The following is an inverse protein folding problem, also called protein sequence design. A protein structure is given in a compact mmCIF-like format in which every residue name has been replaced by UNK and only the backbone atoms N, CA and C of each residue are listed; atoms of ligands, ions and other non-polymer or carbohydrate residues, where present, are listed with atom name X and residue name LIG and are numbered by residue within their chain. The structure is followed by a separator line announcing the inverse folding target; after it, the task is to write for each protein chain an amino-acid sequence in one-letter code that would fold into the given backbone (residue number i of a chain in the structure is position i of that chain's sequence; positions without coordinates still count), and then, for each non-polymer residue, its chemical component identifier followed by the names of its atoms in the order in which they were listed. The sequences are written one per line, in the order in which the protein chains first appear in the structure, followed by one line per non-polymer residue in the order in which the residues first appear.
data_IF_158693844615
#
_entry.id   IF_158693844615
#
_cell.length_a   1.000
_cell.length_b   1.000
_cell.length_c   1.000
_cell.angle_alpha   90.00
_cell.angle_beta   90.00
_cell.angle_gamma   90.00
#
_symmetry.space_group_name_H-M   'P 1'
#
loop_
_entity.id
_entity.type
_entity.pdbx_description
1 polymer ?
#
# COMPACT_ATOMS: atom_id res chain seq x y z
N UNK A 1 -78.96 -10.91 -2.47
CA UNK A 1 -77.88 -10.94 -3.74
C UNK A 1 -76.86 -10.80 -2.90
N UNK A 2 -76.07 -11.45 -2.39
CA UNK A 2 -74.92 -12.35 -3.24
C UNK A 2 -73.43 -11.33 -3.47
N UNK A 3 -72.23 -12.46 -2.41
CA UNK A 3 -71.14 -12.50 -2.63
C UNK A 3 -69.81 -11.33 -3.24
N UNK A 4 -68.74 -10.73 -2.90
CA UNK A 4 -68.02 -11.69 -2.33
C UNK A 4 -66.64 -10.92 -2.06
N UNK A 5 -66.03 -11.45 -0.58
CA UNK A 5 -64.59 -10.82 -0.67
C UNK A 5 -63.96 -11.67 -0.98
N UNK A 6 -62.52 -11.57 -1.86
CA UNK A 6 -61.92 -11.95 -2.32
C UNK A 6 -60.74 -11.33 -1.30
N UNK A 7 -60.05 -11.91 -0.62
CA UNK A 7 -58.65 -11.28 0.00
C UNK A 7 -57.70 -12.75 -1.04
N UNK A 8 -56.92 -11.84 -1.68
CA UNK A 8 -55.45 -12.30 -1.94
C UNK A 8 -54.37 -11.95 -1.38
N UNK A 9 -54.02 -12.35 0.36
CA UNK A 9 -52.70 -12.38 0.25
C UNK A 9 -51.89 -13.06 -0.29
N UNK A 10 -50.75 -12.57 -1.29
CA UNK A 10 -49.66 -13.48 -1.75
C UNK A 10 -48.56 -13.66 -0.79
N UNK A 11 -48.39 -13.93 0.11
CA UNK A 11 -47.60 -14.50 1.05
C UNK A 11 -46.32 -14.62 -0.30
N UNK A 12 -45.08 -14.04 -0.36
CA UNK A 12 -44.19 -14.13 -1.10
C UNK A 12 -43.42 -14.88 0.01
N UNK A 13 -43.45 -15.73 0.61
CA UNK A 13 -42.00 -16.66 0.59
C UNK A 13 -40.90 -16.88 -0.07
N UNK A 14 -39.93 -15.42 -0.01
CA UNK A 14 -38.94 -15.33 -0.52
C UNK A 14 -37.81 -16.08 0.37
N UNK A 15 -36.94 -17.08 -0.86
CA UNK A 15 -36.20 -17.68 0.02
C UNK A 15 -35.08 -16.35 1.11
N UNK A 16 -35.11 -16.83 2.22
CA UNK A 16 -34.08 -16.10 3.35
C UNK A 16 -33.27 -16.90 3.22
N UNK A 17 -32.18 -15.99 1.95
CA UNK A 17 -30.85 -16.43 1.69
C UNK A 17 -30.09 -16.31 3.49
N UNK A 18 -29.82 -17.52 4.05
CA UNK A 18 -29.34 -17.25 5.02
C UNK A 18 -28.05 -17.24 4.67
N UNK A 19 -27.70 -15.45 4.40
CA UNK A 19 -25.77 -15.13 4.54
C UNK A 19 -24.84 -15.71 5.79
N UNK A 20 -24.85 -16.96 5.68
CA UNK A 20 -23.67 -17.44 6.59
C UNK A 20 -23.07 -16.64 7.35
N UNK A 21 -23.37 -16.24 8.70
CA UNK A 21 -23.21 -14.66 9.13
C UNK A 21 -21.36 -14.35 9.01
N UNK A 22 -20.88 -14.00 8.30
CA UNK A 22 -18.98 -14.17 8.21
C UNK A 22 -18.48 -13.85 9.20
N UNK A 23 -17.84 -15.38 9.98
CA UNK A 23 -17.51 -15.75 11.44
C UNK A 23 -15.94 -14.80 11.33
N UNK A 24 -15.84 -13.41 11.55
CA UNK A 24 -14.91 -12.57 11.45
C UNK A 24 -13.97 -13.20 12.67
N UNK A 25 -12.72 -13.41 12.83
CA UNK A 25 -11.50 -14.12 13.32
C UNK A 25 -11.54 -13.44 14.75
N UNK A 26 -11.40 -14.42 15.97
CA UNK A 26 -10.71 -13.83 17.06
C UNK A 26 -9.41 -13.10 16.39
N UNK A 27 -8.82 -12.24 17.60
CA UNK A 27 -7.90 -11.89 17.08
C UNK A 27 -7.03 -11.36 15.67
N UNK A 28 -5.91 -10.36 15.73
CA UNK A 28 -5.53 -9.65 14.47
C UNK A 28 -5.45 -10.58 13.00
N UNK A 29 -5.80 -11.64 12.57
CA UNK A 29 -5.11 -12.36 11.47
C UNK A 29 -6.38 -13.08 10.93
N UNK A 30 -6.46 -13.27 9.74
CA UNK A 30 -7.98 -13.88 8.72
C UNK A 30 -8.81 -12.96 8.71
N UNK A 31 -9.18 -11.57 8.53
CA UNK A 31 -10.07 -10.87 8.65
C UNK A 31 -10.37 -10.72 6.89
N UNK A 32 -11.76 -10.60 6.95
CA UNK A 32 -12.60 -10.41 5.21
C UNK A 32 -12.83 -9.30 5.69
N UNK A 33 -13.30 -8.96 4.14
CA UNK A 33 -13.71 -7.24 3.75
C UNK A 33 -15.59 -7.40 3.99
N UNK A 34 -15.96 -8.65 4.21
CA UNK A 34 -17.50 -8.56 5.54
C UNK A 34 -17.46 -8.74 6.78
N UNK A 35 -16.30 -7.93 7.45
CA UNK A 35 -16.10 -7.82 8.54
C UNK A 35 -16.14 -6.09 9.30
N UNK A 36 -15.81 -5.59 7.64
CA UNK A 36 -15.94 -3.67 7.85
C UNK A 36 -17.63 -3.34 7.08
N UNK A 37 -17.71 -1.80 7.13
CA UNK A 37 -18.53 -1.15 6.80
C UNK A 37 -17.78 -0.04 6.06
N UNK A 38 -18.49 0.15 5.26
CA UNK A 38 -18.19 1.49 4.05
C UNK A 38 -16.78 1.08 4.09
N UNK A 39 -16.15 2.11 2.65
CA UNK A 39 -14.50 2.20 2.47
C UNK A 39 -13.89 3.28 2.45
N UNK A 40 -12.36 3.24 1.99
CA UNK A 40 -10.95 4.14 2.11
C UNK A 40 -11.08 4.55 3.65
N UNK A 41 -11.37 5.54 3.62
CA UNK A 41 -11.13 6.44 5.23
C UNK A 41 -11.89 6.74 6.40
N UNK A 42 -13.48 6.12 5.43
CA UNK A 42 -14.47 5.75 6.22
C UNK A 42 -14.53 4.35 6.45
N UNK A 43 -13.59 3.37 6.22
CA UNK A 43 -13.67 1.94 6.76
C UNK A 43 -13.74 1.37 7.83
N UNK A 44 -14.34 1.05 8.59
CA UNK A 44 -14.81 0.00 10.07
C UNK A 44 -14.88 -0.99 10.00
N UNK A 45 -14.44 -1.50 11.35
CA UNK A 45 -14.61 -3.08 11.98
C UNK A 45 -16.02 -2.65 12.59
N UNK A 46 -17.40 -4.10 11.78
CA UNK A 46 -18.44 -3.52 12.33
C UNK A 46 -18.39 -3.86 13.87
N UNK A 47 -19.21 -2.84 14.43
CA UNK A 47 -19.75 -2.79 16.00
C UNK A 47 -19.71 -4.02 17.05
N UNK A 48 -20.45 -5.35 16.41
CA UNK A 48 -20.55 -6.39 17.01
C UNK A 48 -19.32 -7.48 16.75
N UNK A 49 -18.44 -6.97 16.42
CA UNK A 49 -16.72 -7.99 16.74
C UNK A 49 -15.57 -6.80 17.13
N UNK A 50 -16.06 -5.83 17.40
CA UNK A 50 -15.31 -4.92 18.06
C UNK A 50 -14.31 -5.48 19.92
N UNK A 51 -15.46 -6.44 20.52
CA UNK A 51 -14.80 -7.52 21.72
C UNK A 51 -14.21 -8.54 20.94
N UNK A 52 -14.29 -8.63 19.53
CA UNK A 52 -12.79 -9.64 19.27
C UNK A 52 -11.17 -9.11 19.02
N UNK A 53 -11.11 -7.61 19.67
CA UNK A 53 -10.18 -7.16 18.77
C UNK A 53 -8.43 -7.20 20.31
N UNK A 54 -7.67 -7.24 19.81
CA UNK A 54 -6.53 -7.26 20.59
C UNK A 54 -5.94 -5.84 20.74
N UNK A 55 -6.66 -4.93 22.30
CA UNK A 55 -6.21 -3.69 21.64
C UNK A 55 -4.99 -3.17 22.40
N UNK A 56 -4.13 -2.52 21.93
CA UNK A 56 -2.91 -2.18 22.49
C UNK A 56 -3.57 -1.14 24.33
N UNK A 57 -2.37 -0.41 24.69
CA UNK A 57 -2.55 0.65 25.40
C UNK A 57 -3.32 1.62 25.09
N UNK A 58 -2.73 2.20 24.11
CA UNK A 58 -3.33 3.18 23.36
C UNK A 58 -4.60 3.35 22.94
N UNK A 59 -5.48 1.57 22.65
CA UNK A 59 -6.59 1.66 22.05
C UNK A 59 -6.42 1.64 21.01
N UNK A 60 -5.37 0.86 20.22
CA UNK A 60 -5.33 0.49 18.98
C UNK A 60 -5.06 -0.83 19.13
N UNK A 61 -5.71 -1.71 17.76
CA UNK A 61 -5.14 -3.05 17.49
C UNK A 61 -5.34 -3.21 16.17
N UNK A 62 -3.86 -4.32 16.00
CA UNK A 62 -3.81 -4.52 14.16
C UNK A 62 -4.78 -5.56 14.07
N UNK A 63 -4.77 -5.34 12.34
CA UNK A 63 -5.34 -6.59 11.62
C UNK A 63 -4.77 -6.80 10.31
N UNK A 64 -4.84 -8.20 10.35
CA UNK A 64 -4.30 -8.77 8.77
C UNK A 64 -5.69 -9.17 7.89
N UNK A 65 -6.39 -8.39 6.92
CA UNK A 65 -7.12 -8.91 6.06
C UNK A 65 -6.78 -9.72 5.20
N UNK A 66 -7.20 -10.61 4.71
CA UNK A 66 -6.57 -11.52 4.04
C UNK A 66 -6.45 -11.42 2.39
N UNK A 67 -7.78 -10.81 2.34
CA UNK A 67 -7.61 -10.83 0.47
C UNK A 67 -8.26 -8.69 0.04
N UNK A 68 -7.34 -8.08 0.01
CA UNK A 68 -5.85 -8.70 -0.56
C UNK A 68 -4.96 -8.59 1.09
N UNK A 69 -4.15 -9.47 1.28
CA UNK A 69 -3.47 -9.61 2.44
C UNK A 69 -2.79 -8.17 3.03
N UNK A 70 -3.30 -7.15 3.83
CA UNK A 70 -3.29 -6.19 4.31
C UNK A 70 -3.18 -6.09 5.43
N UNK A 71 -2.15 -5.46 6.18
CA UNK A 71 -2.22 -5.18 7.68
C UNK A 71 -2.38 -3.48 7.73
N UNK A 72 -3.61 -3.76 9.14
CA UNK A 72 -4.49 -2.36 9.27
C UNK A 72 -4.26 -2.02 10.57
N UNK A 73 -4.49 -1.05 11.57
CA UNK A 73 -4.44 -0.13 12.30
C UNK A 73 -6.11 0.13 12.60
N UNK A 74 -6.51 -0.32 13.66
CA UNK A 74 -8.59 0.71 13.68
C UNK A 74 -7.99 0.71 15.63
N UNK A 75 -8.90 1.48 15.86
CA UNK A 75 -9.37 2.00 17.17
C UNK A 75 -10.69 1.94 17.97
N UNK A 76 -10.77 1.88 18.92
CA UNK A 76 -11.60 1.23 19.64
C UNK A 76 -13.40 1.48 19.04
N UNK A 77 -13.64 2.52 18.19
CA UNK A 77 -14.91 3.12 17.55
C UNK A 77 -14.77 2.06 16.21
N UNK A 78 -13.78 0.96 16.03
CA UNK A 78 -13.32 0.35 14.89
C UNK A 78 -12.78 0.87 13.42
N UNK A 79 -12.63 2.17 13.45
CA UNK A 79 -12.08 2.99 12.84
C UNK A 79 -10.72 2.59 12.12
N UNK A 80 -10.54 2.61 10.78
CA UNK A 80 -9.22 2.24 10.45
C UNK A 80 -8.62 3.66 10.46
N UNK A 81 -7.63 3.77 11.45
CA UNK A 81 -6.59 4.73 11.79
C UNK A 81 -5.65 4.60 10.68
N UNK A 82 -4.58 3.43 10.07
CA UNK A 82 -3.82 3.38 9.99
C UNK A 82 -4.10 2.24 8.18
N UNK A 83 -4.00 2.23 6.84
CA UNK A 83 -4.24 1.25 6.56
C UNK A 83 -2.84 1.08 5.63
N UNK A 84 -2.80 -0.32 4.92
CA UNK A 84 -1.95 -0.61 4.05
C UNK A 84 -0.31 -0.11 4.83
N UNK A 85 -0.87 -0.64 6.42
CA UNK A 85 0.89 -0.56 7.09
C UNK A 85 1.94 -1.45 6.39
N UNK A 86 3.09 -0.51 5.89
CA UNK A 86 4.64 -1.49 5.50
C UNK A 86 5.40 -0.94 6.34
N UNK A 87 6.25 -1.75 7.20
CA UNK A 87 6.97 -1.41 8.13
C UNK A 87 8.71 -1.43 7.37
N UNK A 88 8.87 -2.10 6.92
CA UNK A 88 10.07 -2.55 5.84
C UNK A 88 9.67 -3.36 4.77
N UNK A 89 10.73 -3.17 3.74
CA UNK A 89 10.07 -3.81 2.44
C UNK A 89 9.91 -4.96 2.34
N UNK A 90 10.82 -5.79 2.95
CA UNK A 90 10.32 -6.96 3.55
C UNK A 90 9.33 -7.45 4.45
N UNK A 91 8.46 -8.15 4.53
CA UNK A 91 8.00 -8.74 5.93
C UNK A 91 8.46 -8.86 7.35
N UNK A 92 10.00 -8.95 7.21
CA UNK A 92 10.58 -9.67 8.31
C UNK A 92 11.42 -8.36 9.56
N UNK A 93 10.73 -7.38 8.97
CA UNK A 93 11.30 -6.74 10.12
C UNK A 93 10.26 -5.94 11.21
N UNK A 94 9.98 -6.60 12.53
CA UNK A 94 8.42 -6.13 13.13
C UNK A 94 8.91 -4.30 13.72
N UNK A 95 10.65 -3.95 13.78
CA UNK A 95 10.44 -2.62 14.36
C UNK A 95 10.53 -1.76 13.26
N UNK A 96 9.48 -0.68 12.94
CA UNK A 96 10.20 0.69 12.59
C UNK A 96 11.52 0.99 12.81
N UNK A 97 12.30 1.79 12.33
CA UNK A 97 13.54 2.80 12.67
C UNK A 97 13.06 4.10 13.17
N UNK A 98 13.36 3.91 14.34
CA UNK A 98 12.83 5.23 15.25
C UNK A 98 11.06 5.01 16.22
N UNK A 99 10.31 3.93 15.78
CA UNK A 99 8.94 3.89 16.04
C UNK A 99 8.18 4.56 14.63
N UNK A 100 8.60 4.83 13.27
CA UNK A 100 8.22 5.31 12.28
C UNK A 100 7.66 4.41 11.10
N UNK A 101 6.45 3.99 11.22
CA UNK A 101 6.24 3.00 9.81
C UNK A 101 5.79 4.00 8.61
N UNK A 102 5.39 2.92 7.87
CA UNK A 102 4.88 3.69 6.51
C UNK A 102 3.44 2.71 6.17
N UNK A 103 2.72 3.80 5.52
CA UNK A 103 1.54 3.07 5.10
C UNK A 103 1.08 3.52 3.60
N UNK A 104 0.35 2.82 3.14
CA UNK A 104 -0.14 3.24 1.97
C UNK A 104 -1.84 3.81 1.88
N UNK A 105 -2.20 5.08 1.70
CA UNK A 105 -3.49 5.06 1.52
C UNK A 105 -4.56 5.55 -0.06
N UNK A 106 -5.53 5.39 -0.68
CA UNK A 106 -6.48 5.55 -1.88
C UNK A 106 -6.30 7.35 -1.22
N UNK A 107 -5.94 7.94 -2.22
CA UNK A 107 -6.62 9.51 -1.98
C UNK A 107 -7.73 10.01 -2.57
N UNK A 108 -7.88 10.76 -3.02
CA UNK A 108 -9.91 11.45 -3.28
C UNK A 108 -9.71 11.16 -4.79
N UNK A 109 -8.32 10.74 -5.56
CA UNK A 109 -8.62 10.52 -6.76
C UNK A 109 -8.12 9.25 -7.23
N UNK A 110 -8.30 8.29 -6.05
CA UNK A 110 -8.44 7.38 -6.47
C UNK A 110 -6.35 6.48 -6.27
N UNK A 111 -5.43 7.62 -6.55
CA UNK A 111 -4.04 7.58 -6.46
C UNK A 111 -3.35 6.92 -5.29
N UNK A 112 -2.57 5.62 -5.49
CA UNK A 112 -2.12 5.71 -4.13
C UNK A 112 -1.07 6.16 -3.96
N UNK A 113 -1.21 6.64 -2.63
CA UNK A 113 0.34 7.90 -1.91
C UNK A 113 0.40 7.20 -0.76
N UNK A 114 1.61 7.31 0.08
CA UNK A 114 1.91 6.65 0.88
C UNK A 114 2.22 7.77 1.88
N UNK A 115 2.18 8.01 3.10
CA UNK A 115 2.76 8.62 4.43
C UNK A 115 3.52 7.67 5.50
N UNK A 116 3.42 8.47 6.52
CA UNK A 116 4.50 7.71 7.70
C UNK A 116 3.47 7.83 9.18
N UNK A 117 3.36 6.65 9.90
CA UNK A 117 3.10 7.19 11.12
C UNK A 117 3.89 6.27 12.57
N UNK A 118 3.95 6.70 13.73
CA UNK A 118 4.18 6.62 14.83
C UNK A 118 3.91 5.25 15.09
N UNK A 119 4.57 3.89 15.16
CA UNK A 119 4.04 2.59 15.52
C UNK A 119 3.74 2.44 16.33
N UNK A 120 3.89 2.78 17.35
CA UNK A 120 3.60 2.22 18.92
C UNK A 120 2.12 3.25 18.94
N UNK A 121 1.40 3.69 18.48
CA UNK A 121 0.30 4.49 18.64
C UNK A 121 -0.39 4.46 17.77
N UNK A 122 0.07 4.08 16.56
CA UNK A 122 -0.40 4.51 14.99
C UNK A 122 -1.23 5.59 14.70
N UNK A 123 -0.60 6.14 14.84
CA UNK A 123 -0.89 8.05 14.81
C UNK A 123 -0.16 8.49 13.08
N UNK A 124 -1.34 8.70 12.54
CA UNK A 124 0.01 9.46 11.02
C UNK A 124 0.70 10.96 11.75
N UNK A 125 1.84 10.50 11.23
CA UNK A 125 2.50 11.84 11.36
C UNK A 125 2.99 12.65 10.47
N UNK A 126 2.70 11.87 9.13
CA UNK A 126 3.17 12.72 7.86
C UNK A 126 2.12 11.61 6.69
N UNK A 127 0.74 12.64 6.41
CA UNK A 127 -0.18 12.35 5.83
C UNK A 127 0.29 11.73 4.24
N UNK A 128 -0.76 10.87 3.65
CA UNK A 128 -0.52 10.19 2.47
C UNK A 128 -0.71 10.45 1.12
N UNK A 129 0.37 12.01 1.34
CA UNK A 129 0.94 12.87 0.24
C UNK A 129 1.62 12.32 -0.73
N UNK A 130 2.34 11.60 -0.83
CA UNK A 130 3.77 11.22 -1.62
C UNK A 130 3.23 9.85 -2.34
N UNK A 131 3.46 10.31 -3.77
CA UNK A 131 3.74 8.92 -4.18
C UNK A 131 4.64 8.03 -3.98
N UNK A 132 5.91 8.00 -3.96
CA UNK A 132 7.03 6.46 -2.92
C UNK A 132 7.08 7.15 -1.67
N UNK A 133 7.86 6.42 -0.94
CA UNK A 133 7.98 6.78 0.53
C UNK A 133 8.92 5.39 0.92
N UNK A 134 10.33 6.18 0.84
CA UNK A 134 11.60 5.25 1.31
C UNK A 134 11.19 4.74 3.14
N UNK A 135 11.85 3.83 4.07
CA UNK A 135 11.62 3.29 5.13
C UNK A 135 13.17 4.38 5.80
N UNK A 136 12.29 4.49 7.08
CA UNK A 136 13.63 5.62 7.74
C UNK A 136 14.66 4.61 7.82
N UNK A 137 15.54 5.40 7.45
CA UNK A 137 17.27 4.47 7.87
C UNK A 137 18.20 6.44 8.11
N UNK A 138 18.65 5.79 9.24
CA UNK A 138 19.52 6.94 9.95
C UNK A 138 19.13 8.48 10.04
N UNK A 139 17.77 7.64 11.04
CA UNK A 139 16.84 9.33 11.17
C UNK A 139 16.05 9.87 10.31
N UNK A 140 16.47 9.49 8.56
CA UNK A 140 16.19 10.08 7.48
C UNK A 140 15.21 9.35 6.97
N UNK A 141 14.07 9.60 6.40
CA UNK A 141 13.45 9.02 4.54
C UNK A 141 13.04 9.98 4.05
N UNK A 142 13.33 9.06 2.57
CA UNK A 142 13.17 9.96 1.06
C UNK A 142 11.55 9.39 1.45
N UNK A 143 10.67 10.73 0.55
CA UNK A 143 9.76 11.02 -0.04
C UNK A 143 9.38 11.84 -0.93
N UNK A 144 8.82 10.90 -2.21
CA UNK A 144 9.09 12.16 -3.44
C UNK A 144 7.36 11.85 -3.92
N UNK A 145 6.51 13.09 -4.62
CA UNK A 145 5.63 13.34 -5.25
C UNK A 145 5.48 13.83 -6.59
N UNK A 146 4.77 13.27 -7.37
CA UNK A 146 4.67 13.39 -8.99
C UNK A 146 5.79 12.09 -9.70
N UNK A 147 6.39 11.34 -8.93
CA UNK A 147 7.87 10.43 -9.14
C UNK A 147 6.96 8.82 -9.29
N UNK A 148 7.67 8.16 -10.24
CA UNK A 148 7.72 6.36 -10.19
C UNK A 148 8.98 5.89 -9.67
N UNK A 149 8.97 5.28 -9.05
CA UNK A 149 9.68 4.19 -8.51
C UNK A 149 10.05 3.45 -9.64
N UNK A 150 11.60 2.81 -9.71
CA UNK A 150 11.95 2.10 -11.30
C UNK A 150 12.94 1.14 -10.19
N UNK A 151 12.66 -0.44 -10.23
CA UNK A 151 13.29 -1.34 -10.14
C UNK A 151 14.54 -1.30 -10.52
N UNK A 152 16.16 -1.56 -10.53
CA UNK A 152 17.39 -1.91 -11.55
C UNK A 152 17.25 -3.29 -11.85
N UNK A 153 16.37 -4.24 -11.11
CA UNK A 153 16.52 -5.20 -11.12
C UNK A 153 14.97 -6.16 -11.24
N UNK A 154 15.29 -7.59 -11.62
CA UNK A 154 13.77 -8.05 -11.34
C UNK A 154 13.11 -8.56 -10.24
N UNK A 155 13.91 -8.62 -9.18
CA UNK A 155 13.92 -9.01 -7.72
C UNK A 155 13.60 -7.47 -6.69
N UNK A 156 14.35 -6.46 -7.28
CA UNK A 156 13.73 -4.88 -6.84
C UNK A 156 14.64 -5.00 -5.52
N UNK A 157 16.16 -5.23 -5.72
CA UNK A 157 17.08 -5.08 -4.63
C UNK A 157 17.76 -3.00 -4.61
N UNK A 158 17.81 -3.17 -5.98
CA UNK A 158 17.93 -1.54 -6.02
C UNK A 158 16.99 -0.84 -6.71
N UNK A 159 16.63 0.34 -6.70
CA UNK A 159 15.46 0.65 -7.10
C UNK A 159 16.07 2.23 -7.18
N UNK A 160 15.70 3.34 -8.20
CA UNK A 160 15.95 5.08 -8.38
C UNK A 160 14.40 5.62 -8.54
N UNK A 161 14.02 6.58 -8.21
CA UNK A 161 12.90 7.45 -7.67
C UNK A 161 13.32 8.29 -9.17
N UNK A 162 12.41 8.47 -10.46
CA UNK A 162 12.75 9.75 -11.47
C UNK A 162 11.92 10.21 -11.32
N UNK A 163 11.62 11.72 -12.07
CA UNK A 163 11.06 12.30 -11.57
C UNK A 163 10.74 13.27 -10.49
N UNK A 164 9.88 14.28 -10.96
CA UNK A 164 8.94 15.08 -9.75
C UNK A 164 9.59 15.67 -8.75
N UNK A 165 9.37 15.73 -7.83
CA UNK A 165 10.13 16.73 -6.71
C UNK A 165 10.08 15.52 -5.07
N UNK A 166 11.25 15.77 -4.55
CA UNK A 166 12.01 14.69 -3.39
C UNK A 166 11.89 15.07 -2.38
N UNK A 167 11.31 14.75 -1.09
CA UNK A 167 11.92 15.48 0.08
C UNK A 167 12.75 14.75 0.86
N UNK A 168 13.21 14.77 1.63
CA UNK A 168 13.86 14.32 3.33
C UNK A 168 13.16 14.81 4.32
N UNK A 169 12.52 14.00 4.66
CA UNK A 169 11.98 13.86 6.34
C UNK A 169 12.51 13.68 7.71
N UNK A 170 12.12 13.85 8.68
CA UNK A 170 12.73 13.60 10.25
C UNK A 170 11.94 12.77 10.74
N UNK A 171 11.89 12.49 11.86
CA UNK A 171 10.95 10.84 12.42
C UNK A 171 9.53 11.80 12.51
N UNK A 172 9.24 13.44 12.79
CA UNK A 172 8.62 13.85 13.32
C UNK A 172 8.11 14.54 12.09
N UNK A 173 8.13 14.26 10.88
CA UNK A 173 7.50 14.29 9.95
C UNK A 173 8.03 16.02 9.20
N UNK A 174 8.89 16.47 10.26
CA UNK A 174 9.69 18.05 9.61
C UNK A 174 10.26 17.21 8.13
N UNK A 175 10.11 18.42 7.18
CA UNK A 175 10.96 18.61 5.92
C UNK A 175 12.63 19.21 5.98
N UNK A 176 13.43 18.48 5.67
CA UNK A 176 14.96 18.64 6.25
C UNK A 176 15.35 19.14 5.19
N UNK A 177 15.38 18.68 3.97
CA UNK A 177 15.61 19.03 2.63
C UNK A 177 14.39 18.85 1.21
N UNK A 178 14.70 19.53 0.61
CA UNK A 178 14.00 18.91 -0.84
C UNK A 178 15.32 18.14 -2.31
N UNK A 179 14.52 17.43 -2.82
CA UNK A 179 15.97 17.62 -3.97
C UNK A 179 15.25 17.15 -5.36
N UNK A 180 15.44 16.92 -6.64
CA UNK A 180 15.02 16.77 -7.83
C UNK A 180 15.54 15.14 -7.93
N UNK A 181 14.63 14.34 -7.78
CA UNK A 181 14.77 12.71 -8.46
C UNK A 181 15.83 12.97 -9.95
N UNK A 182 16.06 11.93 -10.08
CA UNK A 182 16.60 11.34 -11.57
C UNK A 182 15.69 11.44 -12.46
N UNK A 183 16.13 12.38 -13.63
CA UNK A 183 15.05 12.01 -14.74
C UNK A 183 15.71 10.91 -15.89
N UNK A 184 14.73 10.46 -16.42
CA UNK A 184 15.39 9.40 -17.12
C UNK A 184 16.39 9.12 -17.83
N UNK A 185 16.13 10.16 -18.44
CA UNK A 185 18.00 10.46 -19.50
C UNK A 185 19.34 11.14 -18.31
N UNK A 186 19.42 11.27 -17.13
CA UNK A 186 20.43 11.25 -16.02
C UNK A 186 20.60 9.77 -15.59
N UNK A 187 19.17 8.70 -15.54
CA UNK A 187 19.71 7.05 -14.81
C UNK A 187 20.45 6.83 -16.42
N UNK A 188 19.57 6.08 -17.38
CA UNK A 188 20.22 5.55 -18.51
C UNK A 188 20.60 6.27 -19.56
N UNK A 189 21.14 7.47 -19.41
CA UNK A 189 21.63 8.30 -21.05
C UNK A 189 20.21 8.57 -21.46
N UNK A 190 20.15 9.58 -22.69
CA UNK A 190 19.61 9.82 -23.59
C UNK A 190 18.59 9.04 -24.33
N UNK A 191 17.32 8.52 -24.50
CA UNK A 191 16.84 7.60 -25.07
C UNK A 191 17.23 6.03 -25.38
N UNK A 192 17.81 5.44 -24.14
CA UNK A 192 18.34 4.62 -24.26
C UNK A 192 17.60 3.42 -22.96
N UNK A 193 16.35 4.13 -22.25
CA UNK A 193 15.94 3.63 -21.16
C UNK A 193 14.81 2.52 -22.03
N UNK A 194 14.78 1.34 -21.29
CA UNK A 194 13.71 0.56 -21.44
C UNK A 194 12.96 0.28 -20.11
N UNK A 195 11.18 0.16 -20.15
CA UNK A 195 11.19 0.14 -19.20
C UNK A 195 9.84 -1.55 -19.13
N UNK A 196 10.37 -2.16 -18.18
CA UNK A 196 9.63 -3.56 -18.53
C UNK A 196 8.80 -3.66 -17.42
N UNK A 197 7.32 -4.68 -17.54
CA UNK A 197 6.71 -4.46 -15.76
C UNK A 197 6.00 -5.45 -16.05
N UNK A 198 7.42 -6.59 -15.23
CA UNK A 198 6.63 -7.92 -15.00
C UNK A 198 5.59 -7.57 -13.83
N UNK A 199 4.17 -7.97 -13.82
CA UNK A 199 3.39 -7.66 -13.33
C UNK A 199 3.45 -5.87 -12.87
N UNK A 200 3.61 -6.13 -11.56
CA UNK A 200 3.00 -4.40 -10.79
C UNK A 200 4.46 -3.52 -10.68
N UNK A 201 5.51 -4.73 -11.23
CA UNK A 201 7.18 -3.87 -10.69
C UNK A 201 7.15 -3.41 -11.94
N UNK A 202 8.12 -2.03 -11.80
CA UNK A 202 8.28 -1.58 -13.10
C UNK A 202 10.03 -1.80 -13.05
N UNK A 203 10.45 -2.30 -13.87
CA UNK A 203 11.95 -2.78 -13.84
C UNK A 203 12.25 -1.80 -14.98
N UNK A 204 13.43 -0.87 -14.87
CA UNK A 204 13.95 -0.09 -15.59
C UNK A 204 15.44 -1.04 -16.29
N UNK A 205 15.53 -0.77 -17.02
CA UNK A 205 16.72 -1.50 -18.17
C UNK A 205 16.91 -0.29 -18.74
N UNK A 206 19.03 -0.20 -18.37
CA UNK A 206 19.63 1.09 -19.33
C UNK A 206 20.54 -0.32 -19.91
N UNK A 207 20.93 0.27 -21.13
CA UNK A 207 22.39 -0.31 -21.74
C UNK A 207 22.94 0.43 -21.11
N UNK A 208 24.45 -1.12 -21.27
CA UNK A 208 25.34 -1.60 -20.67
C UNK A 208 26.29 0.49 -21.29
N UNK A 209 26.75 0.84 -20.37
CA UNK A 209 28.12 1.66 -20.49
C UNK A 209 29.15 1.39 -21.96
N UNK A 210 29.25 2.11 -22.97
CA UNK A 210 30.18 1.76 -24.13
C UNK A 210 31.24 1.60 -23.42
N UNK A 211 31.66 1.54 -22.69
CA UNK A 211 32.89 1.66 -21.98
C UNK A 211 32.98 -0.17 -20.83
N UNK A 212 31.45 -0.32 -21.18
CA UNK A 212 30.89 -1.34 -19.46
C UNK A 212 32.45 -2.47 -20.27
N UNK A 213 33.12 -3.35 -19.08
CA UNK A 213 33.99 -4.44 -19.54
C UNK A 213 33.04 -5.64 -19.68
N UNK A 214 31.63 -5.67 -19.58
CA UNK A 214 30.65 -6.65 -19.98
C UNK A 214 29.71 -6.21 -20.65
N UNK A 215 30.05 -5.30 -21.67
CA UNK A 215 28.89 -5.20 -22.95
C UNK A 215 29.50 -6.55 -23.67
N UNK A 216 28.41 -6.95 -24.71
CA UNK A 216 28.66 -8.07 -25.21
C UNK A 216 28.72 -7.55 -26.46
N UNK A 217 30.01 -7.71 -27.22
CA UNK A 217 29.61 -7.49 -28.76
C UNK A 217 28.58 -7.27 -29.60
N UNK A 218 28.19 -6.51 -30.04
CA UNK A 218 27.43 -6.32 -31.33
C UNK A 218 27.11 -7.69 -31.74
N UNK A 219 26.01 -8.27 -31.78
CA UNK A 219 25.74 -9.93 -32.19
C UNK A 219 26.52 -9.64 -33.90
N UNK A 220 27.16 -10.54 -34.28
CA UNK A 220 27.59 -10.62 -35.95
C UNK A 220 26.72 -10.96 -36.85
N UNK A 221 25.66 -10.33 -37.51
CA UNK A 221 25.03 -10.47 -38.43
C UNK A 221 25.21 -11.95 -39.28
N UNK A 222 26.91 -11.90 -39.71
CA UNK A 222 27.75 -12.96 -40.50
C UNK A 222 27.32 -14.51 -39.94
N UNK A 223 26.96 -14.43 -38.35
CA UNK A 223 27.10 -15.93 -37.90
C UNK A 223 26.20 -16.57 -38.22
N UNK A 224 24.85 -16.69 -39.02
CA UNK A 224 23.74 -17.05 -39.23
C UNK A 224 23.75 -17.46 -40.51
N UNK A 225 24.96 -17.36 -41.24
CA UNK A 225 24.43 -17.82 -42.78
C UNK A 225 25.08 -18.94 -43.54
#
# INVERSE_FOLDING_TARGET
MIRALLLLAWLGLGPSLAQAAATCPRNGDGWTAACFTGTGSERRVKPRYLARLDWNRYGMATIIVDQPRELLAVDRRGKVAVPDIRHTGDFDYPDAEHGIGRFTARSATGRRQCGYFAAERFTVVVAPVYDQCEAFHDGEAAACQDCVRYCRDEDCHDSVLVGGRGVVLAPDGKVLRSFTPATMDNVCGRDQASVRRPGATAVLTCPPAADSPFALPPADPAADS
#
